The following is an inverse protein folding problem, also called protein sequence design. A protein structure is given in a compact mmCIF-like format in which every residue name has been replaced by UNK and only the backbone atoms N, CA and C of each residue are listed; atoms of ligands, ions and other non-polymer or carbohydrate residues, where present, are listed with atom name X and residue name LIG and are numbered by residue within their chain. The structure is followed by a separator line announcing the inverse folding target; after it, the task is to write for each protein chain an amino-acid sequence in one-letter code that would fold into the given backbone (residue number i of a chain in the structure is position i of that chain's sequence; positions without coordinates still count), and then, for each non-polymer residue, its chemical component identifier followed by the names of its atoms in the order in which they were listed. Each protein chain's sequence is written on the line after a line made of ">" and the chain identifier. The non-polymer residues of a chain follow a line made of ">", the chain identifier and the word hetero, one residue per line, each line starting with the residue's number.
data_IF_239188242216
#
_entry.id   IF_239188242216
#
_cell.length_a   1.000
_cell.length_b   1.000
_cell.length_c   1.000
_cell.angle_alpha   90.00
_cell.angle_beta   90.00
_cell.angle_gamma   90.00
#
_symmetry.space_group_name_H-M   'P 1'
#
loop_
_entity.id
_entity.type
_entity.pdbx_description
1 polymer ?
#
# COMPACT_ATOMS: atom_id res chain seq x y z
N UNK A 1 -21.61 -3.96 37.83
CA UNK A 1 -20.87 -4.62 38.27
C UNK A 1 -18.99 -5.21 38.08
N UNK A 2 -18.76 -4.25 37.63
CA UNK A 2 -17.02 -4.31 37.92
C UNK A 2 -16.35 -2.68 37.97
N UNK A 3 -16.53 -2.14 38.76
CA UNK A 3 -16.03 -1.30 39.52
C UNK A 3 -15.25 -1.29 40.77
N UNK A 4 -13.87 -1.96 40.20
CA UNK A 4 -12.75 -2.57 41.14
C UNK A 4 -11.74 -2.81 40.58
N UNK A 5 -11.25 -2.20 39.55
CA UNK A 5 -9.10 -2.83 39.39
C UNK A 5 -8.95 -1.39 38.58
N UNK A 6 -8.33 -0.28 39.42
CA UNK A 6 -7.40 1.12 39.35
C UNK A 6 -6.71 0.87 38.42
N UNK A 7 -5.96 -0.31 38.14
CA UNK A 7 -4.12 -0.42 37.48
C UNK A 7 -4.93 -1.21 36.27
N UNK A 8 -5.62 -1.70 35.81
CA UNK A 8 -6.21 -1.88 34.21
C UNK A 8 -6.41 -0.61 33.39
N UNK A 9 -7.34 -0.11 34.56
CA UNK A 9 -7.60 0.97 33.60
C UNK A 9 -6.76 1.96 33.01
N UNK A 10 -5.00 2.47 33.36
CA UNK A 10 -4.73 3.04 32.89
C UNK A 10 -3.91 2.76 31.37
N UNK A 11 -3.70 2.05 31.24
CA UNK A 11 -3.93 1.49 29.72
C UNK A 11 -4.98 1.62 28.62
N UNK A 12 -5.78 1.38 29.16
CA UNK A 12 -7.31 0.96 28.60
C UNK A 12 -7.88 2.84 28.27
N UNK A 13 -7.26 3.75 29.30
CA UNK A 13 -7.87 5.18 29.26
C UNK A 13 -6.59 5.71 28.12
N UNK A 14 -5.00 5.23 28.01
CA UNK A 14 -4.17 5.65 26.99
C UNK A 14 -4.33 5.28 25.61
N UNK A 15 -4.78 4.15 25.45
CA UNK A 15 -5.42 3.44 24.40
C UNK A 15 -6.72 4.42 23.51
N UNK A 16 -7.95 4.65 24.50
CA UNK A 16 -8.70 5.04 24.80
C UNK A 16 -8.27 6.39 23.90
N UNK A 17 -7.58 7.04 24.75
CA UNK A 17 -7.01 8.64 24.16
C UNK A 17 -6.47 8.98 23.06
N UNK A 18 -6.13 7.39 22.13
CA UNK A 18 -5.36 7.63 20.61
C UNK A 18 -6.72 7.64 20.21
N UNK A 19 -7.83 7.52 20.41
CA UNK A 19 -9.19 7.28 19.87
C UNK A 19 -9.73 8.29 19.70
N UNK A 20 -9.68 9.61 20.65
CA UNK A 20 -10.31 11.10 21.16
C UNK A 20 -9.41 11.70 20.18
N UNK A 21 -9.88 12.79 18.58
CA UNK A 21 -9.20 13.49 18.19
C UNK A 21 -9.84 14.57 18.59
N UNK A 22 -9.33 16.25 18.42
CA UNK A 22 -9.31 17.35 18.64
C UNK A 22 -10.11 17.96 16.84
N UNK A 23 -11.02 18.59 17.45
CA UNK A 23 -11.71 19.45 16.45
C UNK A 23 -11.37 20.62 15.47
N UNK A 24 -10.48 20.45 14.80
CA UNK A 24 -10.51 21.70 13.83
C UNK A 24 -10.43 21.27 12.44
N UNK A 25 -11.94 22.19 11.96
CA UNK A 25 -12.84 21.82 11.18
C UNK A 25 -12.52 21.89 9.60
N UNK A 26 -11.49 22.53 9.10
CA UNK A 26 -10.63 22.75 7.43
C UNK A 26 -10.03 21.87 7.46
N UNK A 27 -8.63 21.14 8.71
CA UNK A 27 -8.19 20.12 8.28
C UNK A 27 -9.14 18.44 8.81
N UNK A 28 -9.70 18.63 8.25
CA UNK A 28 -10.41 17.22 8.23
C UNK A 28 -10.64 16.62 7.20
N UNK A 29 -11.27 17.56 5.72
CA UNK A 29 -11.43 16.73 4.75
C UNK A 29 -9.93 16.19 4.07
N UNK A 30 -8.40 16.38 4.69
CA UNK A 30 -7.51 15.65 4.36
C UNK A 30 -7.48 14.55 5.06
N UNK A 31 -6.98 14.68 6.70
CA UNK A 31 -6.89 14.08 7.48
C UNK A 31 -7.28 12.17 7.03
N UNK A 32 -8.43 12.22 6.84
CA UNK A 32 -9.11 11.00 6.40
C UNK A 32 -8.14 10.08 5.55
N UNK A 33 -7.43 10.42 4.42
CA UNK A 33 -6.89 10.00 3.64
C UNK A 33 -5.27 9.47 4.22
N UNK A 34 -4.57 10.05 5.33
CA UNK A 34 -3.83 9.38 5.88
C UNK A 34 -4.24 8.30 6.66
N UNK A 35 -5.28 8.68 7.06
CA UNK A 35 -5.63 7.48 7.93
C UNK A 35 -5.95 6.20 7.30
N UNK A 36 -6.36 6.47 5.55
CA UNK A 36 -6.91 5.42 5.18
C UNK A 36 -5.37 4.74 4.48
N UNK A 37 -4.54 5.37 4.72
CA UNK A 37 -2.96 5.32 4.12
C UNK A 37 -2.35 4.10 4.46
N UNK A 38 -2.89 4.60 6.02
CA UNK A 38 -2.41 3.78 7.32
C UNK A 38 -3.36 2.50 7.64
N UNK A 39 -4.36 2.22 7.18
CA UNK A 39 -4.90 0.84 7.05
C UNK A 39 -4.45 0.00 5.57
N UNK A 40 -4.11 1.05 4.45
CA UNK A 40 -3.48 -0.01 4.12
C UNK A 40 -2.01 -0.51 3.51
N UNK A 41 -0.88 0.27 4.72
CA UNK A 41 0.04 -0.41 5.14
C UNK A 41 -0.21 -1.70 5.94
N UNK A 42 -0.91 -1.34 6.90
CA UNK A 42 -1.25 -2.96 8.06
C UNK A 42 -1.71 -3.92 7.05
N UNK A 43 -2.56 -3.47 5.76
CA UNK A 43 -3.24 -4.95 5.55
C UNK A 43 -1.94 -5.27 4.65
N UNK A 44 -0.90 -4.49 4.15
CA UNK A 44 0.12 -5.08 3.26
C UNK A 44 1.21 -6.07 4.09
N UNK A 45 1.46 -5.64 5.69
CA UNK A 45 2.28 -6.14 6.54
C UNK A 45 1.42 -7.55 6.44
N UNK A 46 -0.14 -7.70 7.14
CA UNK A 46 -0.91 -9.05 6.66
C UNK A 46 -0.83 -9.75 6.15
N UNK A 47 -0.82 -9.36 4.80
CA UNK A 47 -0.49 -10.34 3.81
C UNK A 47 0.86 -10.72 3.59
N UNK A 48 2.01 -9.89 4.23
CA UNK A 48 3.01 -10.83 3.92
C UNK A 48 3.58 -11.95 4.78
N UNK A 49 2.77 -11.67 6.19
CA UNK A 49 2.63 -12.37 7.20
C UNK A 49 1.61 -13.69 6.78
N UNK A 50 0.58 -13.79 6.37
CA UNK A 50 -0.25 -14.56 5.83
C UNK A 50 0.52 -15.60 4.59
N UNK A 51 1.15 -14.62 3.56
CA UNK A 51 1.80 -15.44 2.50
C UNK A 51 3.21 -16.41 2.73
N UNK A 52 3.86 -15.66 4.24
CA UNK A 52 5.18 -16.20 4.69
C UNK A 52 4.19 -17.62 5.31
N UNK A 53 3.42 -17.50 5.84
CA UNK A 53 3.29 -18.64 7.59
C UNK A 53 1.60 -19.56 7.45
N UNK A 54 0.53 -18.91 5.93
CA UNK A 54 -0.74 -19.18 5.78
C UNK A 54 -0.65 -18.87 4.67
N UNK A 55 -0.25 -19.62 3.66
CA UNK A 55 -0.53 -19.06 2.43
C UNK A 55 -2.20 -19.63 2.02
N UNK A 56 -2.99 -20.94 2.36
CA UNK A 56 -4.10 -21.01 2.34
C UNK A 56 -4.80 -19.94 2.57
N UNK A 57 -4.90 -18.69 3.61
CA UNK A 57 -5.85 -18.19 3.35
C UNK A 57 -6.43 -17.06 2.23
N UNK A 58 -5.22 -17.12 1.04
CA UNK A 58 -5.68 -17.11 -0.17
C UNK A 58 -6.83 -18.07 -1.32
N UNK A 59 -7.30 -19.01 -0.70
CA UNK A 59 -8.21 -20.09 -1.45
C UNK A 59 -9.46 -19.47 0.24
N UNK A 60 -10.66 -20.01 -0.73
CA UNK A 60 -11.54 -20.33 0.25
C UNK A 60 -11.68 -21.42 1.12
N UNK A 61 -11.39 -22.79 0.81
CA UNK A 61 -11.13 -23.68 1.03
C UNK A 61 -11.08 -24.69 0.32
N UNK A 62 -10.55 -26.30 0.77
CA UNK A 62 -10.36 -27.13 -0.39
C UNK A 62 -11.99 -27.63 -0.12
N UNK A 63 -12.89 -28.16 -1.44
CA UNK A 63 -13.93 -29.08 -1.74
C UNK A 63 -14.77 -29.27 -0.17
N UNK A 64 -13.79 -29.92 0.54
CA UNK A 64 -13.93 -31.48 1.27
C UNK A 64 -13.58 -30.62 2.56
N UNK A 65 -13.15 -29.45 2.87
CA UNK A 65 -13.03 -28.91 4.27
C UNK A 65 -13.90 -27.66 4.28
N UNK A 66 -13.88 -27.61 5.67
CA UNK A 66 -14.43 -26.54 6.06
C UNK A 66 -14.22 -25.34 6.17
N UNK A 67 -14.48 -24.40 5.69
CA UNK A 67 -13.57 -22.40 5.43
C UNK A 67 -13.41 -22.31 6.78
N UNK A 68 -11.60 -21.99 7.10
CA UNK A 68 -11.28 -21.62 8.28
C UNK A 68 -12.13 -20.32 8.72
N UNK A 69 -12.40 -19.74 10.11
CA UNK A 69 -13.00 -18.45 10.06
C UNK A 69 -12.56 -17.38 8.73
N UNK A 70 -10.87 -16.94 8.77
CA UNK A 70 -10.22 -16.15 7.90
C UNK A 70 -10.56 -16.00 6.65
N UNK A 71 -11.28 -17.03 6.17
CA UNK A 71 -11.21 -17.22 4.39
C UNK A 71 -12.79 -16.96 4.15
N UNK A 72 -13.97 -16.65 4.99
CA UNK A 72 -14.89 -16.30 5.00
C UNK A 72 -14.84 -14.86 4.36
N UNK A 73 -16.01 -14.97 3.62
CA UNK A 73 -16.32 -13.52 2.82
C UNK A 73 -15.92 -12.42 4.30
N UNK A 74 -15.60 -11.25 3.55
CA UNK A 74 -15.24 -10.04 4.46
C UNK A 74 -13.85 -10.35 5.11
N UNK A 75 -14.33 -11.53 6.03
CA UNK A 75 -13.19 -11.81 7.08
C UNK A 75 -11.88 -12.15 6.59
N UNK A 76 -11.89 -12.25 5.13
CA UNK A 76 -10.40 -12.55 4.51
C UNK A 76 -9.70 -11.42 3.96
N UNK A 77 -10.09 -10.72 3.78
CA UNK A 77 -9.70 -9.47 2.76
C UNK A 77 -8.25 -8.77 3.86
N UNK A 78 -8.52 -8.98 4.90
CA UNK A 78 -7.19 -8.76 5.70
C UNK A 78 -5.67 -9.19 5.23
N UNK A 79 -5.79 -10.19 4.75
CA UNK A 79 -4.97 -11.63 4.80
C UNK A 79 -4.42 -11.09 2.82
N UNK A 80 -5.33 -10.99 2.04
CA UNK A 80 -5.41 -10.85 0.68
C UNK A 80 -4.23 -10.14 -0.03
N UNK A 81 -4.32 -8.30 0.32
CA UNK A 81 -3.63 -7.59 0.12
C UNK A 81 -3.35 -7.19 -0.81
N UNK A 82 -4.20 -7.76 -1.61
CA UNK A 82 -4.44 -6.79 -2.91
C UNK A 82 -4.99 -5.45 -2.73
N UNK A 83 -6.20 -5.42 -1.93
CA UNK A 83 -6.39 -3.71 -1.76
C UNK A 83 -5.97 -2.60 -1.11
N UNK A 84 -4.82 -3.12 0.01
CA UNK A 84 -3.57 -2.54 0.30
C UNK A 84 -2.61 -1.74 -0.58
N UNK A 85 -2.26 -2.43 -1.69
CA UNK A 85 -1.55 -1.43 -2.92
C UNK A 85 -2.32 -0.48 -3.93
N UNK A 86 -3.66 -1.21 -4.49
CA UNK A 86 -4.48 -0.42 -4.81
C UNK A 86 -5.27 0.50 -4.27
N UNK A 87 -5.06 0.89 -2.66
CA UNK A 87 -5.29 2.14 -2.06
C UNK A 87 -3.98 2.77 -2.22
N UNK A 88 -3.19 2.86 -2.58
CA UNK A 88 -1.84 3.43 -2.33
C UNK A 88 -2.16 4.42 -3.57
N UNK A 89 -2.35 3.85 -5.20
CA UNK A 89 -2.41 4.08 -6.18
C UNK A 89 -3.69 5.36 -6.42
N UNK A 90 -4.65 4.71 -5.28
CA UNK A 90 -6.11 5.98 -5.56
C UNK A 90 -5.68 6.79 -4.51
N UNK A 91 -4.78 7.19 -4.02
CA UNK A 91 -4.38 7.68 -3.35
C UNK A 91 -3.26 9.02 -3.90
N UNK A 92 -2.56 7.81 -4.36
CA UNK A 92 -1.40 8.94 -5.72
C UNK A 92 -2.37 10.04 -6.77
N UNK A 93 -3.73 9.40 -6.85
CA UNK A 93 -4.52 9.88 -8.20
C UNK A 93 -4.94 10.82 -7.28
N UNK A 94 -5.47 11.23 -6.19
CA UNK A 94 -6.23 12.16 -4.89
C UNK A 94 -5.38 13.15 -4.77
N UNK A 95 -4.03 13.18 -4.44
CA UNK A 95 -3.64 13.73 -3.46
C UNK A 95 -2.80 14.61 -4.73
N UNK A 96 -2.01 14.12 -5.47
CA UNK A 96 -1.37 14.79 -6.93
C UNK A 96 -2.32 15.62 -7.10
N UNK A 97 -3.27 15.56 -7.45
CA UNK A 97 -4.51 16.23 -8.08
C UNK A 97 -5.68 17.29 -7.21
N UNK A 98 -5.31 17.23 -6.14
CA UNK A 98 -6.09 18.76 -4.81
C UNK A 98 -5.47 19.53 -4.90
N UNK A 99 -3.93 19.78 -4.93
CA UNK A 99 -3.68 20.79 -4.74
C UNK A 99 -3.81 21.89 -6.01
N UNK A 100 -3.43 21.45 -7.51
CA UNK A 100 -3.47 22.12 -8.22
C UNK A 100 -5.46 22.34 -8.72
N UNK A 101 -5.72 21.49 -8.43
CA UNK A 101 -6.96 21.81 -8.98
C UNK A 101 -8.10 22.75 -7.80
N UNK A 102 -7.46 22.65 -6.93
CA UNK A 102 -7.80 23.89 -5.69
C UNK A 102 -7.67 24.82 -6.15
N UNK A 103 -6.08 25.20 -6.56
CA UNK A 103 -5.84 26.63 -7.01
C UNK A 103 -6.54 27.32 -8.76
N UNK A 104 -6.53 25.72 -9.54
CA UNK A 104 -7.41 26.28 -10.98
C UNK A 104 -8.64 26.54 -10.08
N UNK A 105 -9.42 26.13 -9.69
CA UNK A 105 -10.69 26.61 -9.18
C UNK A 105 -11.06 27.43 -8.36
N UNK A 106 -9.91 28.24 -7.58
CA UNK A 106 -9.08 29.67 -7.25
C UNK A 106 -9.22 30.50 -8.49
N UNK A 107 -8.66 30.00 -9.60
CA UNK A 107 -8.71 31.31 -10.57
C UNK A 107 -7.48 31.60 -10.94
N UNK A 108 -6.59 30.90 -10.31
CA UNK A 108 -5.04 30.94 -10.01
C UNK A 108 -3.91 30.00 -10.79
N UNK A 109 -4.46 30.05 -12.52
CA UNK A 109 -3.85 28.81 -13.08
C UNK A 109 -2.44 28.89 -13.11
N UNK A 110 -1.41 30.17 -13.27
CA UNK A 110 -0.47 29.95 -12.98
C UNK A 110 0.64 29.49 -11.39
N UNK A 111 0.41 29.60 -10.25
CA UNK A 111 -0.09 28.98 -9.27
C UNK A 111 -0.33 27.44 -9.12
N UNK A 112 -0.90 26.84 -9.82
CA UNK A 112 -1.78 25.16 -10.36
C UNK A 112 -0.76 24.86 -11.06
N UNK A 113 0.13 25.38 -12.06
CA UNK A 113 1.36 24.93 -13.18
C UNK A 113 2.56 25.12 -11.98
N UNK A 114 2.58 25.98 -11.43
CA UNK A 114 4.07 26.07 -10.84
C UNK A 114 4.03 24.75 -9.84
N UNK A 115 2.90 24.74 -9.11
CA UNK A 115 2.25 23.60 -8.25
C UNK A 115 2.62 22.23 -8.89
N UNK A 116 2.27 22.20 -9.85
CA UNK A 116 2.48 20.25 -10.93
C UNK A 116 3.99 20.42 -10.97
N UNK A 117 4.88 21.30 -11.47
CA UNK A 117 6.21 21.39 -11.72
C UNK A 117 6.93 21.23 -11.21
N UNK A 118 6.97 21.68 -9.45
CA UNK A 118 7.20 21.76 -8.25
C UNK A 118 7.26 19.99 -7.93
N UNK A 119 5.54 19.52 -8.18
CA UNK A 119 5.41 18.33 -7.39
C UNK A 119 6.23 17.25 -8.17
N UNK A 120 6.47 17.40 -9.77
CA UNK A 120 6.86 16.33 -10.73
C UNK A 120 8.53 16.31 -10.32
N UNK A 121 8.98 17.33 -10.00
CA UNK A 121 10.50 18.05 -9.92
C UNK A 121 10.52 16.67 -8.21
N UNK A 122 9.97 16.80 -7.08
CA UNK A 122 10.03 16.75 -6.23
C UNK A 122 10.18 14.76 -6.32
N UNK A 123 8.91 14.42 -6.68
CA UNK A 123 8.63 13.39 -6.52
C UNK A 123 9.69 12.08 -6.50
N UNK A 124 10.29 12.09 -7.62
CA UNK A 124 11.40 11.12 -8.01
C UNK A 124 12.58 11.03 -6.47
N UNK A 125 12.98 12.30 -6.90
CA UNK A 125 13.60 12.40 -5.23
C UNK A 125 13.36 11.73 -4.14
N UNK A 126 11.90 11.64 -3.55
CA UNK A 126 11.42 11.61 -2.31
C UNK A 126 10.87 10.18 -2.40
N UNK A 127 11.06 9.55 -3.32
CA UNK A 127 10.60 7.88 -3.41
C UNK A 127 12.07 7.05 -3.73
N UNK A 128 12.66 7.78 -4.82
CA UNK A 128 14.38 7.26 -4.78
C UNK A 128 15.26 7.38 -3.65
N UNK A 129 15.32 8.12 -3.02
CA UNK A 129 16.38 8.84 -2.13
C UNK A 129 16.20 7.16 -0.66
N UNK A 130 15.18 7.56 0.01
CA UNK A 130 14.61 6.57 1.00
C UNK A 130 14.76 4.79 0.27
N UNK A 131 14.15 4.74 -0.71
CA UNK A 131 14.04 3.41 -0.77
C UNK A 131 15.59 2.79 -1.19
N UNK A 132 16.10 3.63 -1.83
CA UNK A 132 17.53 3.33 -2.29
C UNK A 132 18.24 3.06 -1.08
N UNK A 133 18.20 4.15 0.37
CA UNK A 133 18.82 4.01 1.50
C UNK A 133 18.30 2.65 2.34
N UNK A 134 17.16 2.24 1.94
CA UNK A 134 16.47 1.08 2.34
C UNK A 134 16.44 -0.37 2.02
N UNK A 135 17.36 -0.33 0.43
CA UNK A 135 17.82 -1.07 -0.47
C UNK A 135 19.24 -1.47 -0.13
N UNK A 136 20.16 -0.43 -0.11
CA UNK A 136 21.62 -0.78 0.85
C UNK A 136 21.69 -1.31 2.08
N UNK A 137 20.78 -0.60 2.97
CA UNK A 137 20.69 -1.71 4.40
C UNK A 137 19.92 -3.27 4.43
N UNK A 138 19.69 -3.12 3.41
CA UNK A 138 18.85 -5.05 2.98
C UNK A 138 20.02 -5.53 2.46
N UNK A 139 21.00 -4.86 1.53
CA UNK A 139 22.22 -5.27 1.03
C UNK A 139 23.32 -5.82 2.07
N UNK A 140 23.22 -4.53 2.94
CA UNK A 140 24.15 -4.98 4.05
C UNK A 140 24.12 -6.29 5.20
N UNK A 141 22.54 -6.12 5.03
CA UNK A 141 22.38 -7.00 6.20
C UNK A 141 22.13 -8.56 5.42
N UNK A 142 22.06 -8.81 3.94
CA UNK A 142 22.37 -10.03 3.37
C UNK A 142 23.93 -9.79 3.10
N UNK A 143 24.64 -9.35 3.59
CA UNK A 143 26.80 -9.35 3.40
C UNK A 143 26.75 -10.46 4.91
N UNK A 144 25.86 -9.42 6.12
CA UNK A 144 26.23 -9.86 7.67
C UNK A 144 25.61 -11.39 7.69
N UNK A 145 24.58 -12.06 6.38
CA UNK A 145 24.18 -13.41 6.84
C UNK A 145 22.98 -13.21 7.31
N UNK A 146 22.41 -12.04 6.88
CA UNK A 146 20.75 -11.86 8.06
C UNK A 146 19.74 -12.72 7.42
N UNK A 147 19.96 -13.15 6.51
CA UNK A 147 18.68 -14.23 5.35
C UNK A 147 19.03 -15.21 5.68
N UNK A 148 19.94 -16.17 6.16
CA UNK A 148 20.66 -17.31 6.18
C UNK A 148 19.55 -17.97 6.84
N UNK A 149 19.06 -17.74 7.92
CA UNK A 149 17.86 -18.41 8.25
C UNK A 149 16.29 -18.62 7.60
N UNK A 150 16.09 -17.66 6.88
CA UNK A 150 15.23 -17.49 5.98
C UNK A 150 15.12 -18.56 4.83
N UNK A 151 16.85 -18.55 4.14
CA UNK A 151 16.88 -19.27 2.87
C UNK A 151 16.74 -20.80 3.51
N UNK A 152 16.88 -21.22 4.90
CA UNK A 152 16.41 -22.52 5.18
C UNK A 152 15.56 -23.34 5.91
N UNK A 153 14.74 -21.82 5.88
CA UNK A 153 13.06 -21.92 6.62
C UNK A 153 12.18 -22.94 5.79
N UNK A 154 11.18 -23.75 6.57
CA UNK A 154 10.28 -24.78 5.80
C UNK A 154 9.00 -23.61 5.33
N UNK A 155 9.37 -22.75 5.26
CA UNK A 155 8.08 -21.93 4.15
C UNK A 155 8.77 -21.15 3.38
N UNK A 156 7.98 -21.78 2.17
CA UNK A 156 8.55 -21.57 0.81
C UNK A 156 8.57 -20.24 0.09
N UNK A 157 7.72 -19.27 0.74
CA UNK A 157 7.85 -17.94 0.07
C UNK A 157 8.88 -17.53 1.18
N UNK A 158 9.19 -17.02 2.79
CA UNK A 158 10.76 -17.22 2.44
C UNK A 158 11.73 -17.30 2.36
N UNK A 159 12.10 -18.55 1.80
CA UNK A 159 13.23 -19.17 1.39
C UNK A 159 13.48 -18.42 -0.19
N UNK A 160 11.93 -18.80 -1.23
CA UNK A 160 12.16 -17.62 -2.44
C UNK A 160 12.24 -16.15 -1.80
N UNK A 161 12.08 -15.11 -0.92
CA UNK A 161 11.61 -13.53 -1.09
C UNK A 161 13.24 -13.68 -0.27
N UNK A 162 14.39 -14.16 0.01
CA UNK A 162 14.93 -14.10 0.88
C UNK A 162 16.65 -14.06 -0.15
N UNK A 163 17.22 -13.23 -0.22
CA UNK A 163 18.75 -13.39 -1.10
C UNK A 163 19.46 -13.85 -0.53
N UNK A 164 20.04 -14.63 -1.80
CA UNK A 164 21.34 -15.79 -1.68
C UNK A 164 22.66 -14.99 -1.87
N UNK A 165 23.35 -14.71 -1.18
CA UNK A 165 24.09 -13.88 -1.65
C UNK A 165 25.64 -14.57 -2.47
N UNK A 166 26.29 -13.75 -3.08
CA UNK A 166 26.77 -14.44 -4.30
C UNK A 166 28.81 -14.63 -3.58
N UNK A 167 29.64 -15.19 -4.47
CA UNK A 167 30.89 -15.66 -3.45
C UNK A 167 31.68 -14.75 -3.68
N UNK A 168 31.46 -13.66 -4.08
CA UNK A 168 32.27 -12.66 -3.84
C UNK A 168 32.08 -10.75 -3.91
N UNK A 169 32.48 -10.41 -2.78
CA UNK A 169 32.12 -8.66 -2.64
C UNK A 169 32.01 -8.23 -3.82
N UNK A 170 32.50 -7.94 -4.68
CA UNK A 170 33.16 -7.52 -5.55
C UNK A 170 31.75 -7.32 -7.00
N UNK A 171 31.08 -9.27 -6.77
CA UNK A 171 30.12 -9.54 -7.37
C UNK A 171 29.16 -8.71 -7.15
N UNK A 172 28.33 -8.78 -5.79
CA UNK A 172 27.81 -7.97 -4.76
C UNK A 172 27.86 -6.55 -4.71
N UNK A 173 28.38 -5.71 -4.76
CA UNK A 173 28.48 -4.41 -5.17
C UNK A 173 27.74 -4.42 -6.69
N UNK A 174 28.60 -5.12 -7.72
CA UNK A 174 28.19 -5.18 -8.87
C UNK A 174 26.73 -5.46 -9.23
N UNK A 175 25.86 -6.21 -8.52
CA UNK A 175 24.83 -6.73 -8.11
C UNK A 175 23.68 -5.46 -7.56
N UNK A 176 24.44 -4.66 -6.40
CA UNK A 176 23.51 -3.27 -6.35
C UNK A 176 23.14 -2.68 -7.26
N UNK A 177 24.33 -2.17 -7.78
CA UNK A 177 24.06 -1.22 -9.32
C UNK A 177 22.93 -1.90 -10.21
N UNK A 178 23.54 -3.35 -10.39
CA UNK A 178 22.21 -3.87 -11.37
C UNK A 178 21.06 -3.88 -10.66
N UNK A 179 20.48 -4.19 -9.36
CA UNK A 179 19.44 -3.94 -8.04
C UNK A 179 18.68 -2.64 -8.21
N UNK A 180 19.68 -1.43 -8.33
CA UNK A 180 19.30 -0.02 -8.40
C UNK A 180 18.36 -0.24 -9.72
N UNK A 181 19.49 -0.22 -10.77
CA UNK A 181 18.87 -0.10 -12.13
C UNK A 181 17.46 -1.00 -12.44
N UNK A 182 17.51 -1.92 -12.34
CA UNK A 182 16.15 -2.95 -11.94
C UNK A 182 15.05 -2.21 -11.50
N UNK A 183 15.01 -1.79 -10.19
CA UNK A 183 14.20 -1.51 -9.70
C UNK A 183 13.43 -0.54 -10.14
N UNK A 184 14.07 0.77 -10.55
CA UNK A 184 13.67 2.23 -11.51
C UNK A 184 13.41 1.10 -12.98
N UNK A 185 13.65 0.29 -13.40
CA UNK A 185 13.16 -0.03 -15.19
C UNK A 185 12.35 -1.02 -15.61
N UNK A 186 12.36 -1.71 -14.72
CA UNK A 186 11.30 -3.51 -14.47
C UNK A 186 10.71 -3.75 -13.57
N UNK A 187 11.14 -2.78 -12.26
CA UNK A 187 10.65 -2.84 -10.90
C UNK A 187 10.90 -4.31 -9.79
N UNK A 188 11.93 -5.03 -10.50
CA UNK A 188 12.57 -6.34 -9.99
C UNK A 188 13.71 -5.36 -9.10
N UNK A 189 13.71 -6.56 -7.75
CA UNK A 189 14.44 -5.52 -6.48
C UNK A 189 14.97 -6.97 -5.70
N UNK A 190 16.19 -7.75 -5.82
CA UNK A 190 16.30 -9.03 -5.09
C UNK A 190 16.47 -8.75 -3.60
N UNK A 191 16.75 -7.81 -3.76
CA UNK A 191 16.72 -7.55 -1.93
C UNK A 191 15.82 -7.45 -1.45
N UNK A 192 14.97 -6.69 -1.70
CA UNK A 192 13.30 -6.74 -1.26
C UNK A 192 11.92 -6.30 -2.09
N UNK A 193 11.66 -7.70 -2.77
CA UNK A 193 10.77 -7.49 -3.95
C UNK A 193 9.32 -6.82 -3.53
N UNK A 194 9.31 -6.33 -2.26
CA UNK A 194 8.19 -5.90 -1.86
C UNK A 194 7.92 -4.11 -2.33
N UNK A 195 8.96 -3.89 -2.93
CA UNK A 195 9.48 -2.41 -3.27
C UNK A 195 8.61 -2.33 -4.91
N UNK A 196 8.42 -3.22 -5.37
CA UNK A 196 7.69 -3.41 -6.83
C UNK A 196 6.80 -2.20 -6.91
N UNK A 197 6.12 -1.82 -6.38
CA UNK A 197 4.48 -1.21 -6.49
C UNK A 197 5.71 0.63 -6.38
N UNK A 198 6.61 0.66 -6.00
CA UNK A 198 7.39 2.05 -6.48
C UNK A 198 7.15 2.75 -7.50
N UNK A 199 7.42 1.79 -8.48
CA UNK A 199 8.15 2.28 -10.00
C UNK A 199 6.75 2.63 -10.67
N UNK A 200 5.27 1.63 -10.72
CA UNK A 200 4.11 1.71 -11.23
C UNK A 200 3.91 3.21 -10.68
N UNK A 201 3.89 3.64 -9.11
CA UNK A 201 3.43 4.64 -8.49
C UNK A 201 3.91 6.04 -8.71
N UNK A 202 5.13 5.76 -9.36
CA UNK A 202 5.96 7.09 -9.59
C UNK A 202 5.52 7.41 -11.33
N UNK A 203 5.76 6.30 -12.10
CA UNK A 203 5.32 6.65 -13.46
C UNK A 203 3.39 6.94 -12.87
N UNK A 204 2.59 6.63 -12.75
CA UNK A 204 1.32 7.09 -12.56
C UNK A 204 1.46 8.77 -11.49
N UNK A 205 2.28 9.01 -10.88
CA UNK A 205 2.31 10.17 -10.43
C UNK A 205 2.63 11.08 -11.68
N UNK A 206 3.18 10.73 -12.59
CA UNK A 206 3.51 11.31 -14.16
C UNK A 206 2.76 11.58 -14.75
N UNK A 207 1.80 10.49 -15.27
CA UNK A 207 0.53 10.32 -15.73
C UNK A 207 -0.08 11.51 -15.27
N UNK A 208 -0.44 11.55 -14.44
CA UNK A 208 -1.35 12.25 -13.42
C UNK A 208 -0.83 14.04 -13.50
N UNK A 209 0.29 14.49 -13.54
CA UNK A 209 1.13 15.76 -14.07
C UNK A 209 0.24 16.00 -15.31
N UNK A 210 0.86 15.22 -16.64
CA UNK A 210 0.56 15.40 -17.54
C UNK A 210 -0.99 15.48 -17.87
N UNK A 211 -2.12 14.76 -17.37
CA UNK A 211 -3.17 15.22 -17.60
C UNK A 211 -4.10 16.27 -17.26
N UNK A 212 -3.32 16.50 -15.80
CA UNK A 212 -3.68 18.15 -14.70
C UNK A 212 -3.34 18.90 -16.05
N UNK A 213 -2.00 19.16 -16.27
CA UNK A 213 -1.51 20.23 -17.24
C UNK A 213 -2.45 20.45 -18.52
N UNK A 214 -2.58 19.06 -19.47
CA UNK A 214 -3.75 18.77 -20.36
C UNK A 214 -5.30 19.56 -20.12
N UNK A 215 -5.89 19.19 -19.00
CA UNK A 215 -6.88 19.80 -18.76
C UNK A 215 -7.23 20.70 -17.67
N UNK A 216 -5.93 21.51 -17.42
CA UNK A 216 -6.00 22.47 -16.25
C UNK A 216 -6.92 23.28 -16.75
N UNK A 217 -7.34 24.23 -17.73
CA UNK A 217 -8.11 25.53 -18.46
C UNK A 217 -9.47 24.35 -18.93
N UNK A 218 -9.20 23.14 -18.80
CA UNK A 218 -11.01 22.33 -19.01
C UNK A 218 -12.21 22.57 -18.27
N UNK A 219 -13.17 22.91 -18.41
CA UNK A 219 -14.42 22.87 -17.75
C UNK A 219 -14.82 21.91 -16.85
N UNK A 220 -14.97 22.12 -15.46
CA UNK A 220 -15.32 20.78 -14.84
C UNK A 220 -16.00 19.54 -15.42
N UNK A 221 -17.09 19.35 -16.28
CA UNK A 221 -17.81 18.67 -16.98
C UNK A 221 -17.04 17.69 -17.67
N UNK A 222 -16.22 18.72 -18.49
CA UNK A 222 -15.30 18.26 -19.65
C UNK A 222 -14.27 17.26 -19.00
N UNK A 223 -13.87 17.67 -17.61
CA UNK A 223 -12.79 17.27 -16.94
C UNK A 223 -12.72 15.93 -16.36
N UNK A 224 -13.87 16.07 -15.68
CA UNK A 224 -15.12 14.75 -15.16
C UNK A 224 -14.91 13.33 -16.31
N UNK A 225 -15.37 14.00 -17.54
CA UNK A 225 -15.58 12.92 -18.56
C UNK A 225 -13.99 12.57 -18.93
N UNK A 226 -13.12 13.46 -19.12
CA UNK A 226 -11.82 12.96 -19.50
C UNK A 226 -11.47 11.51 -18.41
N UNK A 227 -12.00 12.30 -17.19
CA UNK A 227 -11.70 10.84 -15.86
C UNK A 227 -12.05 9.29 -16.24
N UNK A 228 -13.71 9.81 -16.52
CA UNK A 228 -14.41 9.02 -16.79
C UNK A 228 -13.84 7.66 -18.37
N UNK A 229 -13.12 8.23 -19.27
CA UNK A 229 -13.01 7.80 -20.63
C UNK A 229 -11.73 7.11 -20.49
N UNK A 230 -10.72 7.92 -19.28
CA UNK A 230 -9.40 7.70 -18.76
C UNK A 230 -9.50 5.72 -18.00
N UNK A 231 -10.62 5.81 -17.10
CA UNK A 231 -11.30 4.57 -16.36
C UNK A 231 -11.87 4.03 -17.19
N UNK A 232 -12.79 3.76 -18.30
CA UNK A 232 -12.86 3.32 -19.10
C UNK A 232 -12.37 2.90 -19.89
N UNK A 233 -10.89 3.66 -20.63
CA UNK A 233 -9.53 2.48 -21.11
C UNK A 233 -8.96 1.52 -20.23
N UNK A 234 -8.33 1.74 -19.26
CA UNK A 234 -8.50 1.04 -18.00
C UNK A 234 -9.10 0.12 -17.68
N UNK A 235 -10.28 -0.06 -17.58
CA UNK A 235 -11.07 -1.28 -17.32
C UNK A 235 -10.74 -1.91 -18.66
N UNK A 236 -10.70 -1.21 -19.91
CA UNK A 236 -10.71 -2.37 -20.88
C UNK A 236 -9.11 -2.98 -21.48
N UNK A 237 -7.87 -2.21 -20.66
CA UNK A 237 -6.96 -2.72 -20.74
C UNK A 237 -6.82 -4.31 -20.15
N UNK A 238 -5.91 -4.96 -20.51
CA UNK A 238 -5.72 -6.55 -20.38
C UNK A 238 -4.04 -6.35 -19.58
N UNK A 239 -3.47 -5.45 -19.80
CA UNK A 239 -2.29 -5.04 -19.19
C UNK A 239 -1.73 -5.19 -17.77
N UNK A 240 -0.87 -5.60 -17.24
CA UNK A 240 -0.22 -6.39 -15.81
C UNK A 240 -0.82 -4.61 -15.12
N UNK A 241 -1.73 -5.09 -14.03
CA UNK A 241 -1.56 -3.72 -13.18
C UNK A 241 -1.85 -3.12 -13.23
N UNK A 242 -3.22 -2.95 -14.33
CA UNK A 242 -4.29 -1.51 -15.08
C UNK A 242 -4.95 -1.32 -14.17
N UNK A 243 -5.51 -2.13 -13.66
CA UNK A 243 -6.84 -2.05 -12.54
C UNK A 243 -6.20 -1.35 -11.13
N UNK A 244 -5.23 -1.93 -10.59
CA UNK A 244 -4.57 -1.38 -9.70
C UNK A 244 -3.71 -0.16 -9.82
N UNK A 245 -3.09 0.17 -10.79
CA UNK A 245 -2.27 1.70 -11.01
C UNK A 245 -3.30 2.75 -11.67
N UNK A 246 -3.52 1.86 -13.01
CA UNK A 246 -3.89 2.82 -14.32
C UNK A 246 -5.49 3.62 -13.60
N UNK A 247 -6.97 2.87 -13.23
CA UNK A 247 -7.73 2.82 -13.10
C UNK A 247 -7.86 3.77 -11.89
N UNK A 248 -7.58 3.19 -10.84
CA UNK A 248 -6.85 3.67 -9.38
C UNK A 248 -6.61 5.23 -9.41
N UNK A 249 -5.72 5.37 -10.17
CA UNK A 249 -5.22 6.85 -10.52
C UNK A 249 -6.47 8.03 -10.56
N UNK A 250 -7.40 7.75 -11.87
CA UNK A 250 -8.00 8.31 -12.34
C UNK A 250 -9.41 8.39 -11.53
N UNK A 251 -9.30 7.27 -10.60
CA UNK A 251 -10.53 7.25 -9.61
C UNK A 251 -9.94 8.66 -8.19
N UNK A 252 -8.66 8.32 -8.14
CA UNK A 252 -8.34 8.95 -7.14
C UNK A 252 -8.61 10.95 -7.63
N UNK A 253 -8.22 11.20 -9.08
CA UNK A 253 -8.54 12.22 -9.56
C UNK A 253 -10.11 12.88 -9.61
N UNK A 254 -10.66 11.63 -9.92
CA UNK A 254 -12.22 12.09 -9.91
C UNK A 254 -12.36 12.69 -8.70
N UNK A 255 -12.75 11.42 -7.97
CA UNK A 255 -12.82 11.90 -6.19
C UNK A 255 -12.44 13.03 -5.60
N UNK A 256 -11.18 13.34 -6.34
CA UNK A 256 -10.19 15.03 -5.94
C UNK A 256 -11.02 15.96 -6.28
N UNK A 257 -11.58 16.06 -7.35
CA UNK A 257 -12.06 17.38 -8.10
C UNK A 257 -13.43 17.13 -7.82
N UNK A 258 -14.61 16.24 -7.55
CA UNK A 258 -15.47 16.15 -6.87
C UNK A 258 -15.36 16.55 -5.50
N UNK A 259 -14.49 16.42 -4.93
CA UNK A 259 -14.19 16.50 -3.46
C UNK A 259 -14.40 18.67 -3.43
N UNK A 260 -13.74 18.95 -4.93
CA UNK A 260 -13.71 20.48 -4.68
C UNK A 260 -14.71 21.04 -5.15
N UNK A 261 -15.57 20.03 -5.91
CA UNK A 261 -17.00 20.87 -6.50
C UNK A 261 -18.33 21.07 -5.30
N UNK A 262 -18.34 22.15 -5.17
CA UNK A 262 -19.45 23.36 -4.34
C UNK A 262 -20.58 22.98 -4.49
N UNK A 263 -21.05 22.54 -5.80
CA UNK A 263 -22.62 22.42 -6.16
C UNK A 263 -22.46 20.99 -5.94
N UNK A 264 -21.62 19.88 -6.07
CA UNK A 264 -22.37 18.73 -5.58
C UNK A 264 -21.95 18.67 -3.94
N UNK A 265 -21.25 18.99 -3.15
CA UNK A 265 -20.95 18.92 -1.54
C UNK A 265 -22.08 19.29 -1.09
N UNK A 266 -22.79 20.53 -1.50
CA UNK A 266 -24.23 20.94 -0.66
C UNK A 266 -25.22 20.28 -1.37
N UNK A 267 -25.21 19.81 -2.50
CA UNK A 267 -26.30 18.16 -2.94
C UNK A 267 -26.26 17.04 -2.01
N UNK A 268 -25.20 16.54 -1.88
CA UNK A 268 -24.82 15.55 -0.97
C UNK A 268 -24.91 15.79 0.64
N UNK A 269 -25.31 17.06 0.85
CA UNK A 269 -25.43 17.77 2.37
C UNK A 269 -26.97 17.49 2.41
N UNK A 270 -27.72 17.49 2.05
CA UNK A 270 -29.46 17.81 1.98
C UNK A 270 -29.63 16.43 2.06
N UNK A 271 -29.17 14.87 1.66
CA UNK A 271 -29.12 13.88 1.32
C UNK A 271 -29.06 12.80 2.58
N UNK A 272 -29.28 13.28 3.97
CA UNK A 272 -28.48 13.18 4.74
C UNK A 272 -29.12 11.71 5.47
N UNK A 273 -30.07 11.06 5.01
CA UNK A 273 -30.62 9.60 5.66
C UNK A 273 -30.49 8.59 4.51
N UNK A 274 -30.73 8.95 3.10
CA UNK A 274 -30.54 8.34 1.76
C UNK A 274 -28.81 8.36 1.55
N UNK A 275 -28.50 8.80 1.59
CA UNK A 275 -26.52 9.19 1.63
C UNK A 275 -26.09 7.83 2.48
N UNK A 276 -26.68 7.96 3.95
CA UNK A 276 -26.35 6.69 4.99
C UNK A 276 -26.41 5.72 4.73
N UNK A 277 -27.98 5.71 3.80
CA UNK A 277 -28.12 3.86 3.39
C UNK A 277 -27.63 3.67 2.21
N UNK A 278 -27.44 4.53 1.34
CA UNK A 278 -26.27 4.64 -0.11
C UNK A 278 -25.08 3.81 0.41
N UNK A 279 -24.06 4.38 1.29
CA UNK A 279 -23.32 4.65 1.35
C UNK A 279 -22.87 3.37 2.62
N UNK A 280 -23.39 2.71 3.24
CA UNK A 280 -23.37 1.37 3.71
C UNK A 280 -23.73 0.62 2.94
N UNK A 281 -24.59 0.63 1.98
CA UNK A 281 -24.90 -0.41 0.87
C UNK A 281 -23.72 -0.24 -0.31
N UNK A 282 -23.25 0.51 -0.73
CA UNK A 282 -21.89 0.24 -1.33
C UNK A 282 -20.66 -0.12 -0.51
N UNK A 283 -20.53 0.36 0.63
CA UNK A 283 -19.74 -0.41 1.40
C UNK A 283 -19.44 -2.06 1.57
N UNK A 284 -20.94 -2.41 1.77
CA UNK A 284 -21.46 -3.84 1.81
C UNK A 284 -21.08 -4.32 0.70
N UNK A 285 -21.17 -4.01 -0.67
CA UNK A 285 -21.02 -4.58 -1.80
C UNK A 285 -19.97 -4.60 -2.04
N UNK A 286 -19.01 -3.57 -2.16
CA UNK A 286 -17.41 -3.17 -2.06
C UNK A 286 -16.84 -4.30 -1.26
N UNK A 287 -17.03 -4.16 0.47
CA UNK A 287 -16.40 -5.36 1.02
C UNK A 287 -16.65 -7.08 0.08
N UNK A 288 -18.00 -7.15 -0.41
CA UNK A 288 -18.11 -8.34 -1.01
C UNK A 288 -17.38 -8.90 -2.35
N UNK A 289 -17.14 -7.62 -2.82
CA UNK A 289 -16.45 -7.80 -4.33
C UNK A 289 -14.90 -8.20 -4.03
N UNK A 290 -14.44 -7.27 -2.50
CA UNK A 290 -13.25 -7.01 -2.60
C UNK A 290 -12.97 -8.58 -1.88
N UNK A 291 -13.70 -9.22 -1.81
CA UNK A 291 -13.18 -10.63 -1.16
C UNK A 291 -13.57 -11.95 -1.95
N UNK A 292 -13.21 -11.35 -3.13
CA UNK A 292 -13.09 -12.64 -3.67
C UNK A 292 -11.73 -13.40 -4.03
N UNK A 293 -11.80 -14.52 -3.84
CA UNK A 293 -10.21 -15.02 -3.22
C UNK A 293 -9.34 -14.98 -4.63
N UNK A 294 -7.67 -14.84 -4.43
CA UNK A 294 -6.96 -15.12 -5.29
C UNK A 294 -6.51 -16.71 -5.94
N UNK A 295 -6.67 -17.42 -5.17
CA UNK A 295 -6.74 -19.21 -5.82
C UNK A 295 -7.71 -19.32 -5.54
N UNK A 296 -8.29 -20.49 -6.38
CA UNK A 296 -8.71 -21.23 -6.54
C UNK A 296 -10.65 -20.69 -5.93
N UNK A 297 -11.13 -19.77 -6.68
CA UNK A 297 -12.16 -19.00 -6.52
C UNK A 297 -13.55 -20.39 -6.74
N UNK A 298 -13.38 -21.51 -7.73
CA UNK A 298 -14.32 -22.98 -7.54
C UNK A 298 -14.56 -23.29 -6.50
N UNK A 299 -13.75 -23.23 -5.31
CA UNK A 299 -14.02 -23.93 -4.14
C UNK A 299 -14.97 -23.44 -3.17
N UNK A 300 -15.72 -22.28 -3.65
CA UNK A 300 -16.95 -22.00 -2.29
C UNK A 300 -17.40 -21.28 -3.56
N UNK A 301 -19.19 -21.63 -3.10
CA UNK A 301 -20.00 -21.38 -4.04
C UNK A 301 -20.60 -19.22 -4.53
N UNK A 302 -20.27 -19.06 -3.59
CA UNK A 302 -20.34 -17.41 -3.56
C UNK A 302 -19.10 -16.93 -3.79
N UNK A 303 -17.81 -17.35 -4.09
CA UNK A 303 -16.22 -16.69 -5.13
C UNK A 303 -16.63 -17.20 -6.23
N UNK A 304 -17.57 -18.81 -6.45
CA UNK A 304 -18.10 -19.29 -7.90
C UNK A 304 -18.59 -18.25 -8.47
N UNK A 305 -19.87 -17.80 -7.93
CA UNK A 305 -20.94 -16.39 -8.21
C UNK A 305 -19.70 -15.18 -8.85
N UNK A 306 -19.05 -15.05 -8.16
CA UNK A 306 -18.44 -13.61 -8.64
C UNK A 306 -17.68 -14.13 -9.45
N UNK A 307 -16.62 -15.29 -9.85
CA UNK A 307 -16.03 -16.07 -11.11
C UNK A 307 -17.04 -15.85 -12.42
N UNK A 308 -18.09 -16.18 -12.31
CA UNK A 308 -18.76 -16.20 -13.35
C UNK A 308 -19.81 -14.62 -13.63
N UNK A 309 -20.13 -13.92 -12.44
CA UNK A 309 -20.20 -12.50 -12.59
C UNK A 309 -18.75 -11.83 -13.16
N UNK A 310 -17.88 -12.25 -13.04
CA UNK A 310 -16.57 -11.26 -13.28
C UNK A 310 -15.82 -11.79 -14.73
N UNK A 311 -16.40 -12.96 -15.37
CA UNK A 311 -16.12 -13.42 -16.54
C UNK A 311 -16.60 -12.78 -17.46
N UNK A 312 -17.89 -12.16 -17.42
CA UNK A 312 -18.61 -11.12 -18.11
C UNK A 312 -18.48 -9.83 -18.23
N UNK A 313 -18.60 -9.46 -16.71
CA UNK A 313 -18.02 -7.92 -16.88
C UNK A 313 -16.64 -7.34 -17.21
N UNK A 314 -15.92 -8.07 -17.19
CA UNK A 314 -14.43 -7.76 -17.49
C UNK A 314 -14.03 -8.38 -18.72
N UNK A 315 -13.12 -8.07 -19.50
CA UNK A 315 -12.10 -8.02 -20.15
C UNK A 315 -12.34 -9.82 -20.20
N UNK A 316 -11.92 -10.13 -21.19
CA UNK A 316 -10.78 -11.61 -21.35
C UNK A 316 -9.37 -11.21 -20.70
N UNK A 317 -8.49 -12.53 -20.94
CA UNK A 317 -7.45 -12.03 -20.40
C UNK A 317 -6.79 -11.36 -19.19
N UNK A 318 -8.14 -10.78 -18.02
CA UNK A 318 -7.45 -9.72 -17.27
C UNK A 318 -7.37 -10.87 -15.89
N UNK A 319 -6.64 -10.27 -14.95
CA UNK A 319 -6.67 -10.85 -13.49
C UNK A 319 -7.79 -10.57 -12.50
N UNK A 320 -8.72 -11.29 -12.54
CA UNK A 320 -9.98 -11.26 -12.32
C UNK A 320 -9.91 -10.88 -10.22
N UNK A 321 -9.19 -11.90 -9.70
CA UNK A 321 -9.13 -11.09 -8.24
C UNK A 321 -8.53 -9.65 -8.19
N UNK A 322 -7.20 -8.82 -8.77
CA UNK A 322 -7.18 -7.32 -9.10
C UNK A 322 -8.32 -7.11 -9.31
N UNK A 323 -9.25 -7.18 -10.46
CA UNK A 323 -10.39 -6.18 -11.01
C UNK A 323 -11.73 -6.24 -9.96
N UNK A 324 -11.67 -7.70 -9.32
CA UNK A 324 -12.65 -7.21 -8.24
C UNK A 324 -12.04 -6.52 -7.31
N UNK A 325 -10.81 -6.28 -6.43
CA UNK A 325 -9.91 -5.83 -5.36
C UNK A 325 -10.58 -4.09 -5.83
N UNK A 326 -10.07 -4.09 -7.13
CA UNK A 326 -10.28 -2.43 -7.82
C UNK A 326 -11.65 -2.00 -7.66
N UNK A 327 -12.37 -2.51 -8.06
CA UNK A 327 -13.91 -2.56 -8.29
C UNK A 327 -14.28 -2.71 -6.71
N UNK A 328 -14.14 -3.26 -5.81
CA UNK A 328 -14.57 -3.17 -4.55
C UNK A 328 -13.88 -2.07 -3.79
N UNK A 329 -12.51 -1.69 -3.92
CA UNK A 329 -12.23 -0.57 -3.32
C UNK A 329 -12.81 1.02 -4.17
N UNK A 330 -13.22 1.07 -5.28
CA UNK A 330 -13.39 2.22 -5.83
C UNK A 330 -15.04 2.16 -4.68
N UNK A 331 -16.07 1.06 -4.63
CA UNK A 331 -17.42 1.12 -3.78
C UNK A 331 -16.64 1.67 -2.47
N UNK A 332 -15.79 1.10 -2.14
CA UNK A 332 -15.42 1.49 -0.28
C UNK A 332 -14.78 3.20 -0.04
N UNK A 333 -14.26 3.13 -1.15
CA UNK A 333 -13.73 4.73 -1.34
C UNK A 333 -15.13 5.98 -1.36
N UNK A 334 -15.60 5.12 -2.37
CA UNK A 334 -16.90 6.51 -2.88
C UNK A 334 -17.84 6.16 -1.40
N UNK A 335 -17.69 4.59 -0.73
CA UNK A 335 -18.75 5.09 0.87
C UNK A 335 -18.43 5.93 1.83
N UNK A 336 -16.72 5.84 1.67
CA UNK A 336 -15.95 6.69 2.91
C UNK A 336 -16.20 7.91 2.42
N UNK A 337 -16.13 8.43 0.90
CA UNK A 337 -16.48 9.62 0.62
C UNK A 337 -17.89 10.35 1.07
N UNK A 338 -18.49 9.72 0.59
CA UNK A 338 -20.07 10.16 1.26
C UNK A 338 -20.48 9.83 2.79
N UNK A 339 -19.48 9.41 4.03
CA UNK A 339 -19.81 9.06 5.29
C UNK A 339 -18.90 10.31 6.05
N UNK A 340 -19.58 11.15 6.67
CA UNK A 340 -19.07 12.13 7.62
C UNK A 340 -18.18 11.19 8.66
N UNK A 341 -19.07 10.15 8.93
CA UNK A 341 -19.12 9.03 10.11
C UNK A 341 -17.42 8.88 10.44
N UNK A 342 -17.58 7.66 8.97
CA UNK A 342 -16.24 7.00 8.62
C UNK A 342 -14.90 7.95 8.36
N UNK A 343 -14.80 9.23 7.45
CA UNK A 343 -14.33 9.92 7.58
C UNK A 343 -13.40 10.51 8.86
N UNK A 344 -14.53 10.99 9.81
CA UNK A 344 -14.29 11.09 11.35
C UNK A 344 -13.30 9.96 11.99
N UNK A 345 -13.61 8.78 11.80
CA UNK A 345 -13.27 7.70 12.39
C UNK A 345 -11.79 7.43 11.93
N UNK A 346 -11.50 7.59 10.71
CA UNK A 346 -10.25 7.68 9.76
C UNK A 346 -9.27 8.89 10.12
N UNK A 347 -10.00 10.03 10.61
CA UNK A 347 -9.04 11.23 11.47
C UNK A 347 -8.96 11.24 12.68
N UNK A 348 -9.08 10.03 13.25
CA UNK A 348 -8.27 9.81 14.72
C UNK A 348 -7.41 9.52 15.03
N UNK A 349 -6.47 9.67 16.31
CA UNK A 349 -4.96 9.53 16.56
C UNK A 349 -4.31 8.50 15.75
N UNK A 350 -5.01 7.50 15.89
CA UNK A 350 -3.79 5.76 15.80
C UNK A 350 -3.97 6.09 14.22
N UNK A 351 -5.27 6.37 13.47
CA UNK A 351 -5.34 5.97 12.07
C UNK A 351 -3.96 6.63 11.17
N UNK A 352 -4.00 8.11 12.05
CA UNK A 352 -2.92 9.07 11.89
C UNK A 352 -1.69 8.84 11.94
N UNK A 353 -1.46 8.23 13.04
CA UNK A 353 0.12 7.52 13.36
C UNK A 353 0.32 6.81 12.65
N UNK A 354 -0.53 5.91 11.70
CA UNK A 354 -0.45 4.89 10.64
C UNK A 354 -0.15 5.14 9.46
N UNK A 355 -0.68 6.54 9.26
CA UNK A 355 -0.45 7.18 8.15
C UNK A 355 0.77 7.42 7.64
N UNK A 356 0.86 8.41 9.08
CA UNK A 356 2.54 8.97 9.26
C UNK A 356 3.47 8.17 8.63
N UNK A 357 3.46 6.77 9.17
CA UNK A 357 5.02 5.92 9.30
C UNK A 357 4.43 4.98 7.97
N UNK A 358 3.88 5.16 7.39
CA UNK A 358 3.07 4.15 6.32
C UNK A 358 4.12 3.67 5.27
N UNK A 359 4.88 4.74 4.74
CA UNK A 359 6.04 4.73 3.70
C UNK A 359 7.29 4.13 4.33
N UNK A 360 7.56 4.98 5.50
CA UNK A 360 8.40 4.18 6.10
C UNK A 360 8.64 2.73 6.55
N UNK A 361 7.00 2.08 7.03
CA UNK A 361 6.89 0.29 7.46
C UNK A 361 7.05 0.02 6.03
N UNK A 362 6.46 0.25 4.78
CA UNK A 362 6.55 0.05 3.50
C UNK A 362 8.11 -0.39 3.00
N UNK A 363 8.50 0.43 3.28
CA UNK A 363 10.41 0.52 2.90
C UNK A 363 10.58 -0.87 4.32
N UNK A 364 10.79 -0.87 5.26
CA UNK A 364 11.00 -1.50 6.06
C UNK A 364 10.94 -3.38 6.65
N UNK A 365 9.48 -2.83 6.59
CA UNK A 365 8.52 -4.53 7.07
C UNK A 365 9.04 -5.76 6.25
N UNK A 366 9.77 -5.43 4.73
CA UNK A 366 10.33 -6.69 4.08
C UNK A 366 11.39 -7.52 4.56
N UNK A 367 12.20 -6.36 5.30
CA UNK A 367 13.69 -6.88 5.49
C UNK A 367 13.44 -7.45 6.89
N UNK A 368 12.09 -6.49 7.98
CA UNK A 368 12.44 -6.93 9.23
C UNK A 368 11.48 -8.27 9.05
N UNK A 369 10.79 -8.28 7.88
CA UNK A 369 10.16 -9.72 8.06
C UNK A 369 11.15 -10.99 8.42
N UNK A 370 11.34 -10.83 6.89
CA UNK A 370 12.53 -11.52 6.53
C UNK A 370 13.52 -12.46 7.33
N UNK A 371 14.09 -11.21 8.15
CA UNK A 371 15.17 -11.36 9.18
C UNK A 371 14.76 -11.45 10.77
N UNK A 372 13.90 -10.41 11.12
CA UNK A 372 13.50 -10.35 12.74
C UNK A 372 12.80 -11.53 12.68
N UNK A 373 11.76 -11.15 12.37
CA UNK A 373 10.73 -12.59 12.48
C UNK A 373 11.07 -13.28 12.50
N UNK A 374 11.26 -13.80 11.07
CA UNK A 374 12.51 -15.34 11.36
C UNK A 374 13.55 -15.76 12.17
N UNK A 375 13.98 -14.82 12.56
CA UNK A 375 14.89 -15.09 13.65
C UNK A 375 14.34 -15.16 15.03
N UNK A 376 13.00 -15.09 15.08
CA UNK A 376 12.01 -15.11 16.28
C UNK A 376 11.60 -16.50 16.25
N UNK A 377 11.12 -16.61 15.23
CA UNK A 377 10.06 -18.19 15.09
C UNK A 377 11.26 -19.26 14.93
N UNK A 378 12.64 -18.81 14.06
CA UNK A 378 12.96 -20.26 13.84
C UNK A 378 14.71 -20.37 14.31
N UNK A 379 14.31 -19.64 15.78
CA UNK A 379 16.17 -19.01 16.01
C UNK A 379 17.28 -18.53 14.61
N UNK A 380 18.18 -17.84 15.91
CA UNK A 380 19.00 -16.88 14.86
C UNK A 380 20.49 -17.97 14.45
N UNK A 381 20.79 -19.05 14.77
CA UNK A 381 21.12 -19.88 14.08
C UNK A 381 20.81 -20.55 12.78
N UNK A 382 20.77 -20.11 11.76
CA UNK A 382 20.46 -21.35 10.61
C UNK A 382 21.52 -22.68 10.40
N UNK A 383 22.24 -23.08 11.81
CA UNK A 383 23.15 -23.85 11.47
C UNK A 383 23.20 -24.94 12.42
N UNK A 384 23.04 -26.50 12.56
CA UNK A 384 23.75 -26.98 11.05
C UNK A 384 22.85 -27.05 10.18
N UNK A 385 23.48 -26.82 9.45
CA UNK A 385 22.99 -27.13 7.81
C UNK A 385 23.74 -27.79 6.78
N UNK A 386 24.20 -28.86 7.59
CA UNK A 386 25.17 -30.02 6.37
C UNK A 386 24.16 -31.14 5.64
N UNK A 387 24.17 -31.29 4.40
CA UNK A 387 24.03 -32.31 3.64
C UNK A 387 24.74 -34.19 4.78
N UNK A 388 23.65 -34.97 4.99
CA UNK A 388 23.71 -36.27 5.46
C UNK A 388 24.05 -37.48 4.21
N UNK A 389 24.41 -37.79 4.62
CA UNK A 389 24.75 -39.24 3.30
C UNK A 389 23.71 -40.63 3.76
N UNK A 390 22.83 -40.88 3.47
CA UNK A 390 22.06 -41.82 3.24
C UNK A 390 22.55 -43.22 3.26
N UNK A 391 22.55 -44.40 3.66
CA UNK A 391 22.72 -45.43 3.56
C UNK A 391 23.20 -46.09 2.69
N UNK A 392 22.66 -45.53 1.45
CA UNK A 392 22.94 -45.78 0.21
C UNK A 392 23.90 -44.95 -0.23
N UNK A 393 24.52 -43.90 0.38
CA UNK A 393 25.67 -42.90 -0.15
C UNK A 393 25.39 -41.77 -0.36
N UNK A 394 24.15 -41.61 -1.10
CA UNK A 394 23.50 -40.43 -1.95
C UNK A 394 23.33 -39.71 -0.71
N UNK A 395 23.77 -38.15 -1.28
CA UNK A 395 23.89 -37.09 -0.40
C UNK A 395 22.16 -36.56 -0.05
N UNK A 396 21.66 -36.53 1.02
CA UNK A 396 20.49 -36.11 1.51
C UNK A 396 20.23 -34.59 1.82
N UNK A 397 19.94 -33.69 1.29
CA UNK A 397 19.57 -32.09 1.52
C UNK A 397 19.67 -32.30 3.47
N UNK A 398 19.79 -31.50 4.20
CA UNK A 398 19.30 -31.29 5.65
C UNK A 398 18.28 -30.72 5.13
N UNK A 399 16.75 -31.09 6.80
CA UNK A 399 15.71 -30.89 6.38
C UNK A 399 15.23 -29.62 6.81
N UNK A 400 14.66 -28.71 6.03
CA UNK A 400 14.31 -27.20 6.48
C UNK A 400 14.04 -27.26 8.00
N UNK A 401 14.40 -26.04 8.15
CA UNK A 401 14.09 -25.47 10.08
C UNK A 401 12.90 -25.56 10.13
N UNK A 402 12.70 -26.44 11.36
CA UNK A 402 11.41 -26.27 11.61
C UNK A 402 10.79 -25.09 11.96
N UNK A 403 9.42 -24.33 11.61
CA UNK A 403 8.95 -23.32 12.52
C UNK A 403 8.48 -23.70 13.68
N UNK A 404 8.96 -22.66 15.18
CA UNK A 404 8.28 -22.70 16.20
C UNK A 404 6.79 -22.83 16.30
N UNK A 405 6.16 -23.37 17.66
CA UNK A 405 5.13 -23.66 17.64
C UNK A 405 3.87 -22.17 18.00
N UNK A 406 2.64 -22.73 17.80
CA UNK A 406 1.48 -21.47 17.84
C UNK A 406 1.89 -20.24 18.92
N UNK A 407 2.29 -20.63 20.18
CA UNK A 407 2.88 -19.97 21.49
C UNK A 407 3.76 -19.27 20.52
N UNK A 408 4.87 -19.26 19.76
CA UNK A 408 5.77 -18.83 19.69
C UNK A 408 5.34 -17.37 18.60
N UNK A 409 4.98 -17.84 17.62
CA UNK A 409 4.04 -17.09 16.82
C UNK A 409 2.87 -16.11 17.31
N UNK A 410 2.25 -16.35 18.54
CA UNK A 410 1.48 -15.88 18.95
C UNK A 410 2.40 -14.87 20.23
N UNK A 411 3.40 -14.85 20.39
CA UNK A 411 4.16 -13.87 20.83
C UNK A 411 5.12 -13.34 20.01
N UNK A 412 5.55 -13.75 18.70
CA UNK A 412 6.84 -13.17 18.23
C UNK A 412 6.06 -11.69 17.35
N UNK A 413 5.02 -12.31 16.84
CA UNK A 413 4.04 -11.16 15.69
C UNK A 413 3.50 -10.32 16.05
N UNK A 414 3.25 -9.89 17.22
CA UNK A 414 2.52 -8.72 18.41
C UNK A 414 4.06 -7.57 18.30
N UNK A 415 5.13 -8.38 18.97
CA UNK A 415 6.59 -8.19 19.46
C UNK A 415 6.97 -7.37 17.89
N UNK A 416 7.12 -7.79 16.86
CA UNK A 416 7.52 -7.78 15.10
C UNK A 416 6.94 -6.63 14.89
N UNK A 417 5.63 -6.30 14.73
CA UNK A 417 4.82 -5.47 14.62
C UNK A 417 5.21 -4.23 15.75
N UNK A 418 5.53 -4.43 16.70
CA UNK A 418 5.78 -3.08 17.64
C UNK A 418 7.27 -2.44 17.26
N UNK A 419 8.19 -3.75 16.74
CA UNK A 419 9.42 -3.59 16.59
C UNK A 419 9.89 -2.55 15.32
N UNK A 420 8.50 -3.13 13.72
CA UNK A 420 8.51 -2.40 12.66
C UNK A 420 7.94 -0.85 12.57
N UNK A 421 6.90 -1.03 13.71
CA UNK A 421 6.15 0.65 14.10
C UNK A 421 7.52 1.70 14.45
N UNK A 422 8.04 0.73 15.53
CA UNK A 422 9.02 1.54 16.06
C UNK A 422 10.14 1.93 15.29
N UNK A 423 10.62 1.13 14.29
CA UNK A 423 12.23 1.32 13.45
C UNK A 423 11.20 2.89 12.26
N UNK A 424 10.14 2.02 11.76
CA UNK A 424 8.89 2.72 10.95
C UNK A 424 9.40 4.38 11.63
N UNK A 425 9.40 4.67 12.75
CA UNK A 425 8.43 5.86 13.70
C UNK A 425 9.92 6.95 13.14
N UNK A 426 11.06 5.83 13.32
CA UNK A 426 12.89 6.65 13.38
C UNK A 426 12.71 7.01 12.42
N UNK A 427 12.30 6.31 11.13
CA UNK A 427 12.88 5.75 9.65
C UNK A 427 12.21 7.21 9.00
N UNK A 428 10.89 7.81 9.72
CA UNK A 428 10.13 8.98 9.32
C UNK A 428 10.85 10.24 10.05
N UNK A 429 11.18 10.10 11.06
CA UNK A 429 11.53 11.30 12.13
C UNK A 429 13.24 11.58 11.48
N UNK A 430 14.32 10.42 10.86
CA UNK A 430 15.24 10.65 10.70
C UNK A 430 15.26 10.69 9.05
N UNK A 431 15.20 9.63 8.50
CA UNK A 431 15.60 9.30 6.87
C UNK A 431 14.78 10.29 6.23
N UNK A 432 13.42 10.26 6.10
CA UNK A 432 12.69 10.66 5.39
C UNK A 432 12.92 12.51 5.50
N UNK A 433 12.85 12.69 6.96
CA UNK A 433 13.30 13.87 7.28
C UNK A 433 14.46 14.59 6.77
N UNK A 434 16.04 13.65 6.51
CA UNK A 434 17.10 13.72 5.47
C UNK A 434 16.94 13.79 4.16
N UNK A 435 15.93 13.03 3.79
CA UNK A 435 15.99 13.01 1.83
C UNK A 435 14.65 14.04 1.53
N UNK A 436 13.48 14.34 2.45
CA UNK A 436 13.16 15.98 1.93
C UNK A 436 14.43 17.17 2.24
N UNK A 437 14.62 17.70 3.53
CA UNK A 437 16.01 18.25 3.14
C UNK A 437 16.93 18.30 2.05
N UNK A 438 17.37 17.03 1.59
CA UNK A 438 17.94 17.14 0.46
C UNK A 438 17.57 17.11 -0.63
N UNK A 439 16.29 16.90 -1.54
CA UNK A 439 15.13 17.30 -1.90
C UNK A 439 15.21 18.52 -2.23
N UNK A 440 14.59 18.89 -1.18
CA UNK A 440 14.35 20.85 -1.17
C UNK A 440 15.76 21.43 -1.56
N UNK A 441 17.25 20.94 -0.97
CA UNK A 441 18.44 21.59 -1.64
C UNK A 441 18.72 21.51 -2.95
N UNK A 442 18.17 20.53 -3.62
CA UNK A 442 18.56 19.95 -4.94
C UNK A 442 17.10 21.19 -5.74
N UNK A 443 15.89 20.95 -5.26
CA UNK A 443 15.16 22.08 -5.91
C UNK A 443 15.47 23.15 -5.71
N UNK A 444 16.31 23.95 -4.67
CA UNK A 444 16.71 24.99 -4.60
C UNK A 444 17.93 25.62 -5.64
N UNK A 445 18.73 24.34 -5.84
CA UNK A 445 19.86 24.53 -6.90
C UNK A 445 19.36 24.60 -8.12
N UNK A 446 18.55 24.03 -8.85
CA UNK A 446 18.09 23.76 -10.29
C UNK A 446 16.64 24.55 -10.06
N UNK A 447 15.85 24.92 -9.23
CA UNK A 447 15.33 25.66 -10.23
C UNK A 447 15.24 27.84 -10.11
N UNK A 448 14.59 28.41 -10.87
CA UNK A 448 14.98 29.89 -10.78
C UNK A 448 14.66 30.58 -9.55
N UNK A 449 15.35 31.47 -9.11
CA UNK A 449 15.01 32.21 -8.03
C UNK A 449 13.53 32.63 -7.94
N UNK A 450 13.69 33.73 -9.32
CA UNK A 450 12.24 34.43 -9.53
C UNK A 450 10.80 33.75 -10.16
N UNK A 451 10.48 32.96 -10.03
CA UNK A 451 8.96 32.54 -10.34
C UNK A 451 8.13 33.13 -9.63
N UNK A 452 8.30 34.32 -8.57
CA UNK A 452 7.13 35.34 -8.31
C UNK A 452 6.46 36.44 -9.34
N UNK A 453 7.98 36.48 -10.52
CA UNK A 453 7.90 37.96 -11.33
C UNK A 453 6.91 37.63 -12.36
N UNK A 454 7.34 36.89 -13.13
CA UNK A 454 6.83 36.30 -14.46
C UNK A 454 5.49 35.91 -14.62
N UNK A 455 4.53 36.53 -13.72
CA UNK A 455 3.24 35.83 -14.05
C UNK A 455 2.16 35.73 -15.41
N UNK A 456 3.40 36.14 -16.58
CA UNK A 456 2.93 35.98 -18.04
C UNK A 456 3.20 34.70 -18.45
N UNK A 457 2.61 33.61 -18.74
CA UNK A 457 3.13 32.84 -20.10
C UNK A 457 2.85 33.46 -21.10
N UNK A 458 3.54 33.24 -22.08
CA UNK A 458 3.08 33.88 -23.64
C UNK A 458 1.69 33.13 -24.00
N UNK A 459 1.12 34.07 -24.18
CA UNK A 459 -0.51 33.87 -24.59
C UNK A 459 0.01 33.18 -25.72
#
# INVERSE_FOLDING_TARGET
>A
MFASFPLLAAPWRSVCSLFEGGSDNNGRSVKWLDGLRGIASVLVILTHLARAWDYGLFSPNGKDTPPRLLQLPILRIPWQGRIGVTIFAFLTGYVCALKPLQLSRAGNYTAAFSSISKSAFRRPPRLILPATIAMVLAWAVAQLGGFTVGNRADSDWIRFASPVVEDSLLKEIMRLFRVFRSTWTNGHMDYDDHQWALLPLLKGSMIIYVVLCGTMYMQYRYRMMVYSIMFMYFWQHPGPDTETFGQQLFVGMFLSDLANDQSFQMYVSTLTSSRRIFSVTIAILGLSLASFPGEQPEYADWSQFLLQIGQTIFPSGVNLGKRFSALGLDLIVFAIFLSPTTKSILSKRLFLFLGRNSFAVYLCHGTLLRVVLTWMIYGISGQPWEPTKNKDGEVVPPPWLPRGGPVVFAIAIPIWICIVYFVAHLWTTYVDAFCARLTHRLEAHVFEPNEKEHGRLPR
#
